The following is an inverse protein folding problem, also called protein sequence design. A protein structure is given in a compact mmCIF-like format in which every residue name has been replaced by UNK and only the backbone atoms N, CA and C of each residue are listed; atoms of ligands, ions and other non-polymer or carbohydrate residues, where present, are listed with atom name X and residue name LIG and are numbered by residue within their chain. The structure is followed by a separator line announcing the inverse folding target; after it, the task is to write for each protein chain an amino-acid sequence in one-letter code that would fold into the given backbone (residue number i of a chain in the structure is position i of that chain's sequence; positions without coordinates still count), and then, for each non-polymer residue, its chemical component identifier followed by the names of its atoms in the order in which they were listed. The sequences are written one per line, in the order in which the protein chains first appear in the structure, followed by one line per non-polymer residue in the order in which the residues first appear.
data_IF_065572977255
#
_entry.id   IF_065572977255
#
_cell.length_a   1.000
_cell.length_b   1.000
_cell.length_c   1.000
_cell.angle_alpha   90.00
_cell.angle_beta   90.00
_cell.angle_gamma   90.00
#
_symmetry.space_group_name_H-M   'P 1'
#
loop_
_entity.id
_entity.type
_entity.pdbx_description
1 polymer ?
#
# COMPACT_ATOMS: atom_id res chain seq x y z
N UNK A 1 7.60 19.43 -52.04
CA UNK A 1 6.75 20.79 -51.41
C UNK A 1 5.65 19.55 -50.38
N UNK A 2 5.12 20.00 -49.30
CA UNK A 2 4.52 19.38 -48.10
C UNK A 2 5.47 18.96 -47.13
N UNK A 3 6.15 19.23 -46.51
CA UNK A 3 6.90 18.95 -45.08
C UNK A 3 6.43 19.41 -44.13
N UNK A 4 5.32 20.30 -44.56
CA UNK A 4 4.75 22.32 -44.12
C UNK A 4 3.49 21.76 -43.07
N UNK A 5 3.55 20.66 -42.95
CA UNK A 5 1.94 20.36 -41.88
C UNK A 5 2.37 19.09 -40.57
N UNK A 6 3.46 18.99 -40.46
CA UNK A 6 4.02 18.36 -39.43
C UNK A 6 4.03 18.72 -37.99
N UNK A 7 2.94 18.13 -37.18
CA UNK A 7 2.88 18.93 -35.84
C UNK A 7 4.19 19.44 -35.08
N UNK A 8 5.69 19.15 -35.57
CA UNK A 8 6.52 19.74 -34.86
C UNK A 8 6.99 20.62 -35.47
N UNK A 9 6.76 21.31 -36.59
CA UNK A 9 7.24 22.47 -37.16
C UNK A 9 6.14 23.51 -36.88
N UNK A 10 4.88 23.22 -36.66
CA UNK A 10 3.87 24.08 -35.74
C UNK A 10 4.31 24.71 -34.38
N UNK A 11 4.91 23.49 -33.52
CA UNK A 11 5.51 23.92 -32.52
C UNK A 11 6.86 24.54 -32.88
N UNK A 12 7.66 24.29 -33.67
CA UNK A 12 8.64 25.20 -33.71
C UNK A 12 8.46 26.58 -34.13
N UNK A 13 7.41 26.65 -34.78
CA UNK A 13 6.97 28.07 -35.15
C UNK A 13 5.93 29.03 -34.50
N UNK A 14 5.82 28.55 -33.17
CA UNK A 14 5.07 28.30 -32.19
C UNK A 14 5.24 29.72 -31.31
N UNK A 15 4.57 30.51 -30.52
CA UNK A 15 5.60 31.94 -29.95
C UNK A 15 6.09 31.40 -28.76
N UNK A 16 7.34 31.69 -28.57
CA UNK A 16 7.83 31.46 -27.22
C UNK A 16 6.99 30.90 -26.05
N UNK A 17 6.52 31.93 -26.03
CA UNK A 17 5.17 31.38 -24.17
C UNK A 17 4.47 30.19 -24.21
N UNK A 18 4.04 29.81 -25.51
CA UNK A 18 3.28 28.73 -25.86
C UNK A 18 4.08 27.40 -26.05
N UNK A 19 5.25 27.27 -26.31
CA UNK A 19 6.82 26.71 -26.35
C UNK A 19 6.97 26.00 -24.82
N UNK A 20 7.15 27.45 -23.91
CA UNK A 20 7.26 26.75 -22.57
C UNK A 20 6.39 26.37 -21.79
N UNK A 21 4.74 26.51 -21.68
CA UNK A 21 3.38 26.04 -21.70
C UNK A 21 3.51 24.64 -22.05
N UNK A 22 3.96 24.47 -23.59
CA UNK A 22 4.05 23.12 -24.01
C UNK A 22 5.17 22.00 -23.32
N UNK A 23 5.89 22.82 -23.11
CA UNK A 23 7.00 21.92 -22.39
C UNK A 23 6.80 21.72 -20.36
N UNK A 24 6.22 22.55 -20.22
CA UNK A 24 5.77 22.58 -18.75
C UNK A 24 4.49 20.95 -18.61
N UNK A 25 3.70 21.56 -19.76
CA UNK A 25 2.19 20.28 -19.74
C UNK A 25 2.92 19.11 -20.05
N UNK A 26 4.26 18.81 -21.54
CA UNK A 26 5.16 17.81 -21.12
C UNK A 26 5.54 17.00 -19.59
N UNK A 27 6.16 17.59 -19.37
CA UNK A 27 6.63 17.28 -18.44
C UNK A 27 5.86 17.26 -16.95
N UNK A 28 5.12 17.88 -16.30
CA UNK A 28 3.67 17.50 -16.05
C UNK A 28 2.81 15.80 -16.15
N UNK A 29 2.96 16.11 -17.45
CA UNK A 29 2.64 14.69 -17.97
C UNK A 29 3.42 13.25 -17.81
N UNK A 30 4.93 13.50 -17.95
CA UNK A 30 5.91 12.44 -17.15
C UNK A 30 5.77 12.37 -15.91
N UNK A 31 5.58 12.98 -14.87
CA UNK A 31 5.76 12.96 -13.81
C UNK A 31 4.58 12.33 -13.42
N UNK A 32 3.12 12.51 -13.70
CA UNK A 32 2.05 11.94 -13.52
C UNK A 32 1.53 10.75 -14.29
N UNK A 33 2.46 10.51 -15.05
CA UNK A 33 2.88 8.68 -15.71
C UNK A 33 3.79 7.99 -14.45
N UNK A 34 5.05 8.50 -14.32
CA UNK A 34 5.99 8.38 -13.62
C UNK A 34 5.08 8.08 -12.14
N UNK A 35 4.22 8.64 -11.29
CA UNK A 35 3.82 8.50 -9.97
C UNK A 35 2.73 7.29 -10.59
N UNK A 36 2.28 7.74 -11.13
CA UNK A 36 0.64 6.38 -11.96
C UNK A 36 1.67 4.73 -11.83
N UNK A 37 2.72 4.73 -12.45
CA UNK A 37 3.49 3.27 -12.59
C UNK A 37 3.71 2.80 -11.03
N UNK A 38 4.44 3.89 -10.35
CA UNK A 38 4.98 3.70 -8.90
C UNK A 38 3.93 3.20 -7.83
N UNK A 39 2.69 4.29 -8.25
CA UNK A 39 1.33 3.42 -7.61
C UNK A 39 0.90 2.29 -7.71
N UNK A 40 0.82 1.94 -9.26
CA UNK A 40 -0.01 0.77 -9.11
C UNK A 40 1.00 -0.38 -8.79
N UNK A 41 2.56 -0.94 -8.78
CA UNK A 41 3.33 -1.45 -8.63
C UNK A 41 3.40 -1.33 -7.01
N UNK A 42 3.24 -0.36 -6.29
CA UNK A 42 2.91 -0.78 -4.84
C UNK A 42 1.60 -1.34 -4.48
N UNK A 43 0.26 -0.97 -4.93
CA UNK A 43 -0.74 -1.24 -4.70
C UNK A 43 -1.17 -3.18 -4.85
N UNK A 44 -0.45 -3.36 -6.25
CA UNK A 44 -0.31 -4.60 -6.62
C UNK A 44 0.50 -5.46 -5.63
N UNK A 45 1.54 -5.17 -4.98
CA UNK A 45 2.19 -5.68 -3.94
C UNK A 45 1.92 -5.93 -3.04
N UNK A 46 0.78 -4.83 -2.40
CA UNK A 46 -0.02 -5.32 -1.20
C UNK A 46 -1.15 -6.17 -0.96
N UNK A 47 -1.79 -5.81 -2.60
CA UNK A 47 -3.04 -6.63 -2.83
C UNK A 47 -2.32 -8.25 -2.75
N UNK A 48 -1.24 -8.79 -3.43
CA UNK A 48 -0.95 -9.94 -3.67
C UNK A 48 -0.41 -10.50 -2.29
N UNK A 49 0.40 -9.83 -1.58
CA UNK A 49 0.52 -10.10 -0.15
C UNK A 49 -0.55 -10.44 0.98
N UNK A 50 -1.43 -10.10 0.26
CA UNK A 50 -2.67 -9.79 1.45
C UNK A 50 -3.04 -10.90 0.62
N UNK A 51 -3.75 -11.13 -0.55
CA UNK A 51 -4.52 -12.28 -0.60
C UNK A 51 -3.43 -13.57 -0.55
N UNK A 52 -2.41 -13.66 -0.57
CA UNK A 52 -1.42 -14.74 0.16
C UNK A 52 -1.68 -15.29 1.34
N UNK A 53 -1.96 -13.99 2.29
CA UNK A 53 -2.28 -14.13 3.49
C UNK A 53 -3.40 -14.71 3.93
N UNK A 54 -3.91 -14.49 3.28
CA UNK A 54 -5.90 -14.50 3.35
C UNK A 54 -6.07 -15.92 2.61
N UNK A 55 -5.82 -16.69 1.62
CA UNK A 55 -5.57 -18.14 1.43
C UNK A 55 -5.01 -18.94 2.83
N UNK A 56 -3.74 -18.31 3.46
CA UNK A 56 -3.02 -19.32 3.85
C UNK A 56 -3.83 -19.37 5.71
N UNK A 57 -4.46 -17.98 6.20
CA UNK A 57 -5.51 -18.10 7.41
C UNK A 57 -6.96 -19.04 7.21
N UNK A 58 -7.55 -18.77 6.11
CA UNK A 58 -8.77 -20.09 5.71
C UNK A 58 -8.24 -21.05 5.35
N UNK A 59 -6.74 -21.43 5.01
CA UNK A 59 -6.69 -22.86 5.25
C UNK A 59 -6.83 -23.79 6.46
N UNK A 60 -6.97 -23.01 7.01
CA UNK A 60 -7.10 -23.84 8.94
C UNK A 60 -5.96 -24.17 9.80
N UNK A 61 -4.79 -23.63 9.11
CA UNK A 61 -3.31 -24.01 9.50
C UNK A 61 -3.45 -23.33 11.19
N UNK A 62 -2.21 -23.87 12.06
CA UNK A 62 -2.16 -22.80 13.28
C UNK A 62 -1.71 -21.78 12.93
N UNK A 63 -2.76 -20.32 13.99
CA UNK A 63 -2.59 -19.08 13.99
C UNK A 63 -1.47 -18.96 14.43
N UNK A 64 -0.47 -19.58 15.28
CA UNK A 64 0.65 -19.44 15.92
C UNK A 64 1.75 -19.67 14.72
N UNK A 65 1.68 -20.26 13.83
CA UNK A 65 2.56 -20.54 12.82
C UNK A 65 2.09 -19.15 11.37
N UNK A 66 1.34 -18.60 11.42
CA UNK A 66 0.81 -18.07 10.40
C UNK A 66 1.21 -16.33 11.15
N UNK A 67 1.50 -16.34 12.64
CA UNK A 67 2.22 -15.13 13.23
C UNK A 67 3.59 -14.91 13.03
N UNK A 68 4.00 -16.30 13.15
CA UNK A 68 5.88 -16.44 13.05
C UNK A 68 5.99 -16.19 11.59
N UNK A 69 5.01 -16.08 10.53
CA UNK A 69 5.56 -16.51 8.77
C UNK A 69 5.27 -14.96 8.66
N UNK A 70 3.78 -14.46 9.40
CA UNK A 70 3.96 -12.73 9.39
C UNK A 70 4.84 -12.19 10.15
N UNK A 71 5.42 -12.12 11.07
CA UNK A 71 6.85 -11.73 11.75
C UNK A 71 8.03 -11.94 11.18
N UNK A 72 8.32 -12.95 10.26
CA UNK A 72 9.50 -13.17 9.26
C UNK A 72 9.18 -12.55 7.90
N UNK A 73 7.83 -12.50 7.82
CA UNK A 73 8.37 -11.45 5.86
C UNK A 73 9.07 -10.52 5.96
N UNK A 74 10.17 -10.80 5.13
CA UNK A 74 11.54 -9.83 4.56
C UNK A 74 10.99 -8.45 4.26
N UNK A 75 10.95 -7.46 5.29
CA UNK A 75 10.58 -6.01 4.79
C UNK A 75 9.04 -5.56 5.99
N UNK A 76 8.64 -6.98 6.74
CA UNK A 76 7.10 -6.46 7.63
C UNK A 76 6.11 -7.07 7.16
N UNK A 77 5.33 -7.20 7.66
CA UNK A 77 4.34 -7.50 7.43
C UNK A 77 3.24 -6.44 6.79
N UNK A 78 2.66 -6.48 5.30
CA UNK A 78 1.95 -5.47 4.66
C UNK A 78 0.61 -5.95 4.48
N UNK A 79 -0.16 -4.83 4.90
CA UNK A 79 -1.40 -5.40 4.56
C UNK A 79 -2.57 -5.65 5.54
N UNK A 80 -3.03 -6.56 4.87
CA UNK A 80 -3.80 -7.87 6.00
C UNK A 80 -3.08 -8.59 6.98
N UNK A 81 -1.84 -9.01 6.48
CA UNK A 81 -0.84 -9.77 7.68
C UNK A 81 -0.11 -8.59 8.69
N UNK A 82 -0.23 -7.11 8.86
CA UNK A 82 0.19 -6.38 9.67
C UNK A 82 -1.11 -5.83 10.33
N UNK A 83 -2.40 -6.10 10.16
CA UNK A 83 -3.43 -5.92 10.88
C UNK A 83 -3.67 -7.05 11.91
N UNK A 84 -3.13 -8.26 11.19
CA UNK A 84 -3.42 -9.70 11.75
C UNK A 84 -2.59 -9.59 13.21
N UNK A 85 -1.08 -9.20 12.94
CA UNK A 85 0.31 -9.58 13.45
C UNK A 85 -0.59 -8.55 15.33
N UNK A 86 -0.53 -7.17 14.59
CA UNK A 86 -0.67 -6.22 15.60
C UNK A 86 -1.72 -7.14 16.93
N UNK A 87 -3.17 -7.60 16.17
CA UNK A 87 -4.34 -8.10 16.88
C UNK A 87 -3.78 -9.45 17.82
N UNK A 88 -2.78 -10.05 17.13
CA UNK A 88 -2.40 -11.32 17.56
C UNK A 88 -1.45 -10.94 18.80
N UNK A 89 -0.45 -10.20 18.77
CA UNK A 89 0.51 -9.78 19.38
C UNK A 89 -0.11 -9.23 20.80
N UNK A 90 -1.31 -9.06 20.63
CA UNK A 90 -1.80 -8.09 22.06
C UNK A 90 -2.59 -9.12 22.86
N UNK A 91 -3.31 -10.02 21.56
CA UNK A 91 -4.05 -11.79 22.38
C UNK A 91 -3.19 -12.63 22.84
N UNK A 92 -1.38 -12.50 22.55
CA UNK A 92 -0.62 -13.02 22.84
C UNK A 92 -0.17 -12.73 24.58
N UNK A 93 0.18 -10.90 24.27
CA UNK A 93 -0.01 -10.04 25.85
C UNK A 93 -0.72 -10.71 26.45
N UNK A 94 -1.67 -10.42 26.12
CA UNK A 94 -2.92 -10.89 27.48
C UNK A 94 -3.58 -11.80 27.79
N UNK A 95 -2.80 -13.46 26.96
CA UNK A 95 -2.88 -14.55 27.67
C UNK A 95 -1.65 -14.49 28.43
N UNK A 96 -0.60 -14.09 28.61
CA UNK A 96 0.33 -14.30 29.53
C UNK A 96 0.28 -13.40 30.68
N UNK A 97 -0.26 -12.33 30.55
CA UNK A 97 -0.67 -11.41 31.54
C UNK A 97 -1.73 -12.25 32.83
N UNK A 98 -2.48 -12.99 32.60
CA UNK A 98 -3.26 -13.59 32.91
C UNK A 98 -4.57 -12.67 33.91
N UNK A 99 -5.42 -12.96 33.93
CA UNK A 99 -6.70 -12.68 34.82
C UNK A 99 -7.50 -10.76 33.77
N UNK A 100 -7.66 -11.17 32.63
CA UNK A 100 -8.52 -10.65 32.00
C UNK A 100 -9.39 -11.42 31.43
N UNK A 101 -10.36 -10.81 31.50
CA UNK A 101 -11.67 -11.74 30.98
C UNK A 101 -11.62 -11.76 29.20
N UNK A 102 -12.48 -12.92 28.79
CA UNK A 102 -12.22 -12.85 27.45
C UNK A 102 -13.02 -11.85 26.39
N UNK A 103 -13.47 -11.00 26.68
CA UNK A 103 -14.44 -9.98 26.33
C UNK A 103 -13.56 -9.08 26.07
N UNK A 104 -12.68 -8.50 27.07
CA UNK A 104 -11.93 -7.33 27.32
C UNK A 104 -10.52 -7.73 26.65
N UNK A 105 -9.82 -8.73 25.93
CA UNK A 105 -8.64 -9.62 25.44
C UNK A 105 -9.70 -9.11 23.81
N UNK A 106 -10.96 -9.56 23.71
CA UNK A 106 -11.47 -9.88 21.97
C UNK A 106 -11.58 -8.17 21.97
N UNK A 107 -11.90 -7.42 22.89
CA UNK A 107 -12.18 -5.54 22.66
C UNK A 107 -10.67 -5.50 22.61
N UNK A 108 -9.78 -5.64 23.15
CA UNK A 108 -7.94 -5.24 22.93
C UNK A 108 -7.40 -5.65 21.54
N UNK A 109 -7.73 -6.69 21.25
CA UNK A 109 -7.18 -7.12 19.91
C UNK A 109 -7.80 -6.39 18.92
N UNK A 110 -9.51 -6.18 18.89
CA UNK A 110 -10.09 -5.56 17.49
C UNK A 110 -9.31 -3.72 17.87
N UNK A 111 -9.03 -3.24 19.35
CA UNK A 111 -8.61 -1.90 18.90
C UNK A 111 -7.26 -1.95 18.73
N UNK A 112 -6.51 -2.79 18.62
CA UNK A 112 -5.00 -2.68 18.16
C UNK A 112 -5.55 -3.21 16.80
N UNK A 113 -5.99 -3.60 16.52
CA UNK A 113 -6.22 -4.48 15.03
C UNK A 113 -6.85 -2.97 13.86
N UNK A 114 -7.89 -2.47 14.92
CA UNK A 114 -8.03 -1.05 14.03
C UNK A 114 -7.23 -0.16 13.66
N UNK A 115 -6.54 0.24 14.97
CA UNK A 115 -5.30 1.45 14.87
C UNK A 115 -4.07 0.55 14.07
N UNK A 116 -4.15 -0.19 13.86
CA UNK A 116 -2.82 -1.04 12.40
C UNK A 116 -3.87 -0.90 11.16
N UNK A 117 -4.66 -0.88 11.20
CA UNK A 117 -5.39 -0.64 9.58
C UNK A 117 -5.48 0.86 9.62
N UNK A 118 -5.50 1.59 10.49
CA UNK A 118 -5.37 3.01 9.76
C UNK A 118 -3.91 3.35 9.71
N UNK A 119 -3.12 3.00 10.64
CA UNK A 119 -1.80 3.01 9.99
C UNK A 119 -1.18 2.51 9.15
N UNK A 120 -1.95 1.29 8.36
CA UNK A 120 -1.73 0.95 6.84
C UNK A 120 -2.40 1.31 6.03
N UNK A 121 -3.81 2.50 6.25
CA UNK A 121 -4.51 3.29 5.62
C UNK A 121 -3.51 4.52 5.11
N UNK A 122 -3.13 5.22 6.47
CA UNK A 122 -1.93 6.44 6.04
C UNK A 122 -0.49 6.03 5.72
N UNK A 123 -0.21 4.84 5.59
CA UNK A 123 1.33 4.10 5.15
C UNK A 123 0.93 4.20 3.33
N UNK A 124 -0.58 3.94 2.89
CA UNK A 124 -0.93 3.91 1.42
C UNK A 124 -0.61 5.61 0.87
N UNK A 125 -1.69 6.13 1.83
CA UNK A 125 -1.88 7.49 1.16
C UNK A 125 -0.29 8.55 1.57
N UNK A 126 0.73 8.01 2.48
CA UNK A 126 1.77 8.55 2.66
C UNK A 126 2.37 8.62 1.19
N UNK A 127 2.70 6.78 0.15
CA UNK A 127 3.26 6.80 -0.92
C UNK A 127 2.15 7.79 -1.80
N UNK A 128 1.50 8.39 -1.61
CA UNK A 128 0.23 9.22 -2.91
C UNK A 128 0.50 10.25 -2.93
#
# INVERSE_FOLDING_TARGET
MNADTTVLSLLWEASIPVQIVMLLLLGASLVSWSIIFGKRRLIRRTKDASDEFEAAFWSGGDLNTLYRSATRATGGSIGMASIFEAGFREFNRALQAGGSSTDKIVEECRRAMRVAQMREVDRLDQNL
#
